data_IF_826593779361
#
_entry.id   IF_826593779361
#
_cell.length_a   1.000
_cell.length_b   1.000
_cell.length_c   1.000
_cell.angle_alpha   90.00
_cell.angle_beta   90.00
_cell.angle_gamma   90.00
#
_symmetry.space_group_name_H-M   'P 1'
#
loop_
_entity.id
_entity.type
_entity.pdbx_description
1 polymer ?
#
# COMPACT_ATOMS: atom_id res chain seq x y z
N UNK A 1 15.42 0.00 16.11
CA UNK A 1 14.41 1.92 16.81
C UNK A 1 14.24 2.54 15.99
N UNK A 2 12.56 2.86 16.04
CA UNK A 2 12.37 4.34 15.57
C UNK A 2 11.92 5.25 16.38
N UNK A 3 12.16 6.00 16.30
CA UNK A 3 12.00 7.63 17.12
C UNK A 3 11.61 8.88 16.46
N UNK A 4 10.74 9.39 17.17
CA UNK A 4 10.14 10.95 15.88
C UNK A 4 9.78 11.70 17.32
N UNK A 5 9.89 12.75 16.52
CA UNK A 5 9.72 13.61 17.03
C UNK A 5 8.59 15.49 16.41
N UNK A 6 7.47 15.65 16.92
CA UNK A 6 6.93 16.51 15.95
C UNK A 6 6.87 18.00 16.50
N UNK A 7 7.01 18.97 15.66
CA UNK A 7 6.22 20.43 16.54
C UNK A 7 5.52 21.17 15.44
N UNK A 8 4.35 21.71 16.37
CA UNK A 8 3.35 22.31 15.03
C UNK A 8 3.06 23.52 15.92
N UNK A 9 3.43 24.39 14.98
CA UNK A 9 3.14 25.88 15.18
C UNK A 9 1.76 26.65 14.16
N UNK A 10 0.44 26.90 14.85
CA UNK A 10 -0.59 28.02 14.47
C UNK A 10 -0.17 29.19 14.93
N UNK A 11 0.43 30.48 13.85
CA UNK A 11 -0.42 31.69 14.34
C UNK A 11 -1.99 32.58 14.24
N UNK A 12 -2.05 33.34 14.82
CA UNK A 12 -3.34 34.12 14.72
C UNK A 12 -3.70 34.33 14.00
N UNK A 13 -3.22 34.70 12.67
CA UNK A 13 -3.44 34.60 11.10
C UNK A 13 -3.69 33.80 10.70
N UNK A 14 -3.72 32.73 10.99
CA UNK A 14 -3.34 31.21 10.23
C UNK A 14 -2.22 30.75 9.34
N UNK A 15 -1.36 30.99 9.60
CA UNK A 15 0.05 30.78 9.30
C UNK A 15 0.48 28.95 10.20
N UNK A 16 0.10 27.83 9.45
CA UNK A 16 0.60 26.97 10.18
C UNK A 16 1.93 26.47 9.74
N UNK A 17 2.69 26.23 10.93
CA UNK A 17 3.97 25.74 10.20
C UNK A 17 4.83 24.58 11.45
N UNK A 18 5.50 24.03 10.70
CA UNK A 18 5.76 22.29 11.93
C UNK A 18 7.37 21.80 10.92
N UNK A 19 7.87 20.86 12.19
CA UNK A 19 9.47 20.66 12.02
C UNK A 19 9.13 18.97 12.30
N UNK A 20 9.28 18.24 11.60
CA UNK A 20 9.26 16.61 12.28
C UNK A 20 10.51 16.35 12.01
N UNK A 21 11.31 15.27 13.21
CA UNK A 21 12.46 14.49 13.03
C UNK A 21 11.94 13.58 13.52
N UNK A 22 12.78 12.43 12.17
CA UNK A 22 12.79 10.90 12.44
C UNK A 22 13.81 9.87 12.79
N UNK A 23 13.99 9.24 13.67
CA UNK A 23 15.73 8.69 13.88
C UNK A 23 15.45 7.24 13.35
N UNK A 24 15.39 6.45 12.74
CA UNK A 24 15.82 4.96 12.68
C UNK A 24 16.87 4.70 12.88
N UNK A 25 16.89 3.02 13.37
CA UNK A 25 18.40 2.52 13.70
C UNK A 25 18.15 1.02 13.49
N UNK A 26 18.71 0.36 12.82
CA UNK A 26 18.05 -1.33 12.38
C UNK A 26 19.51 -1.77 12.22
N UNK A 27 20.11 -2.56 13.60
CA UNK A 27 21.50 -3.72 13.65
C UNK A 27 20.49 -4.52 13.29
N UNK A 28 21.20 -5.66 12.69
CA UNK A 28 20.76 -6.85 12.09
C UNK A 28 22.30 -7.32 11.98
N UNK A 29 21.95 -9.36 12.03
CA UNK A 29 23.20 -10.33 11.79
C UNK A 29 22.21 -11.25 11.43
N UNK A 30 23.08 -11.82 10.86
CA UNK A 30 22.79 -12.89 10.22
C UNK A 30 23.84 -14.56 9.89
N UNK A 31 23.87 -15.24 10.74
CA UNK A 31 24.50 -16.33 10.41
C UNK A 31 23.97 -17.58 8.97
N UNK A 32 24.99 -17.99 8.39
CA UNK A 32 24.46 -18.55 7.27
C UNK A 32 25.69 -19.74 7.50
N UNK A 33 24.67 -21.27 7.51
CA UNK A 33 25.84 -22.68 7.18
C UNK A 33 25.20 -22.82 6.03
N UNK A 34 25.93 -23.38 5.08
CA UNK A 34 25.10 -24.39 3.79
C UNK A 34 26.31 -25.19 3.29
N UNK A 35 25.95 -26.05 2.96
CA UNK A 35 26.53 -27.20 1.99
C UNK A 35 26.06 -27.43 1.20
N UNK A 36 26.43 -27.45 0.08
CA UNK A 36 25.67 -27.86 -1.60
C UNK A 36 27.20 -28.72 -2.64
N UNK A 37 27.40 -30.11 -2.47
CA UNK A 37 27.64 -30.83 -2.91
C UNK A 37 29.24 -30.42 -2.17
N UNK A 38 30.32 -30.24 -2.80
CA UNK A 38 31.64 -29.23 -2.26
C UNK A 38 31.65 -27.97 -2.34
N UNK A 39 30.78 -27.07 -2.73
CA UNK A 39 30.47 -25.80 -1.98
C UNK A 39 29.89 -25.84 -0.54
N UNK A 40 30.47 -25.06 0.23
CA UNK A 40 30.38 -24.72 1.50
C UNK A 40 30.33 -22.88 1.54
N UNK A 41 29.38 -22.59 1.75
CA UNK A 41 28.71 -21.17 2.27
C UNK A 41 28.64 -21.21 3.79
N UNK A 42 29.46 -20.35 4.59
CA UNK A 42 30.12 -20.04 5.95
C UNK A 42 30.21 -18.98 5.90
N UNK A 43 29.29 -18.06 6.63
CA UNK A 43 29.69 -16.56 6.81
C UNK A 43 28.81 -15.97 7.99
N UNK A 44 29.23 -15.14 8.99
CA UNK A 44 28.06 -14.24 9.75
C UNK A 44 28.35 -12.84 9.20
N UNK A 45 27.23 -12.63 9.19
CA UNK A 45 27.11 -11.12 8.32
C UNK A 45 26.78 -10.30 9.59
N UNK A 46 26.89 -9.16 9.47
CA UNK A 46 26.58 -7.65 10.72
C UNK A 46 26.32 -6.50 9.78
N UNK A 47 24.90 -6.24 9.42
CA UNK A 47 24.05 -4.90 9.52
C UNK A 47 23.83 -3.98 10.00
N UNK A 48 23.85 -2.92 9.26
CA UNK A 48 23.10 -1.56 10.29
C UNK A 48 22.86 -0.65 9.22
N UNK A 49 21.57 -0.15 9.61
CA UNK A 49 21.04 1.17 8.89
C UNK A 49 21.06 2.08 10.26
N UNK A 50 20.83 3.19 9.64
CA UNK A 50 20.89 4.78 10.62
C UNK A 50 20.46 5.75 9.36
N UNK A 51 18.98 6.16 9.67
CA UNK A 51 18.23 6.87 9.38
C UNK A 51 18.26 8.43 9.42
N UNK A 52 18.30 9.20 9.20
CA UNK A 52 18.20 10.81 10.32
C UNK A 52 17.35 11.77 9.45
N UNK A 53 16.22 11.90 9.35
CA UNK A 53 15.15 12.82 8.79
C UNK A 53 14.43 13.96 9.23
N UNK A 54 14.80 15.15 8.34
CA UNK A 54 14.24 16.53 8.79
C UNK A 54 13.04 16.29 7.80
N UNK A 55 11.89 17.03 8.37
CA UNK A 55 11.25 17.63 7.50
C UNK A 55 10.40 18.94 8.34
N UNK A 56 9.87 20.07 7.16
CA UNK A 56 9.86 21.44 7.73
C UNK A 56 8.78 21.79 6.36
N UNK A 57 7.62 22.13 7.24
CA UNK A 57 6.69 23.01 6.53
C UNK A 57 5.88 23.77 6.67
N UNK A 58 5.23 24.79 5.98
CA UNK A 58 4.42 26.07 6.20
C UNK A 58 3.61 26.25 4.78
N UNK A 59 2.35 26.33 6.01
CA UNK A 59 1.74 26.96 4.64
C UNK A 59 0.04 27.59 5.28
N UNK A 60 -0.90 28.02 4.41
CA UNK A 60 -1.70 28.55 4.69
C UNK A 60 -3.19 28.99 4.43
N UNK A 61 -4.38 28.96 4.77
CA UNK A 61 -4.97 28.86 3.98
C UNK A 61 -6.05 30.42 4.40
N UNK A 62 -6.44 30.58 3.37
CA UNK A 62 -7.28 31.72 2.93
C UNK A 62 -9.05 31.71 2.48
N UNK A 63 -9.94 32.48 3.41
CA UNK A 63 -11.31 32.17 2.68
C UNK A 63 -11.57 33.84 1.92
N UNK A 64 -11.94 33.49 0.66
CA UNK A 64 -11.63 34.79 0.14
C UNK A 64 -13.38 34.95 -0.81
N UNK A 65 -13.66 36.13 -0.02
CA UNK A 65 -15.36 36.65 -0.35
C UNK A 65 -16.02 35.53 0.72
N UNK A 66 -17.17 34.63 -0.19
CA UNK A 66 -18.14 33.89 0.23
C UNK A 66 -17.99 32.59 0.12
N UNK A 67 -17.43 32.14 -1.02
CA UNK A 67 -17.37 30.79 -1.69
C UNK A 67 -15.84 30.08 -2.50
N UNK A 68 -14.91 31.52 -1.93
CA UNK A 68 -13.63 30.66 -2.01
C UNK A 68 -12.77 29.94 -1.46
N UNK A 69 -12.24 29.58 -1.37
CA UNK A 69 -10.65 29.32 -1.02
C UNK A 69 -9.39 29.06 -1.71
N UNK A 70 -8.31 29.45 -0.61
CA UNK A 70 -7.49 29.39 -1.30
C UNK A 70 -6.58 28.54 -0.16
N UNK A 71 -5.83 27.91 -0.61
CA UNK A 71 -4.37 27.22 0.22
C UNK A 71 -3.37 27.46 -0.43
N UNK A 72 -2.07 27.17 0.03
CA UNK A 72 -0.57 26.88 -0.47
C UNK A 72 0.01 26.70 0.54
N UNK A 73 0.85 26.21 -0.02
CA UNK A 73 2.43 25.76 0.96
C UNK A 73 3.85 25.34 0.63
N UNK A 74 4.58 24.81 1.04
CA UNK A 74 5.90 24.68 1.26
C UNK A 74 6.25 23.42 2.16
N UNK A 75 6.79 22.22 1.84
CA UNK A 75 7.23 20.94 2.74
C UNK A 75 8.99 21.13 2.26
N UNK A 76 9.68 21.09 3.01
CA UNK A 76 11.07 20.36 2.91
C UNK A 76 11.96 19.42 3.12
N UNK A 77 11.98 18.93 3.13
CA UNK A 77 12.41 17.13 3.42
C UNK A 77 14.03 16.99 2.84
N UNK A 78 14.82 16.50 3.92
CA UNK A 78 15.93 16.11 3.84
C UNK A 78 16.22 14.61 4.82
N UNK A 79 17.02 13.74 4.39
CA UNK A 79 17.49 12.48 5.22
C UNK A 79 18.79 11.97 4.41
N UNK A 80 19.30 11.53 5.64
CA UNK A 80 20.50 10.62 5.38
C UNK A 80 20.60 9.59 6.05
N UNK A 81 20.86 8.28 5.25
CA UNK A 81 20.83 7.14 5.34
C UNK A 81 22.13 6.89 5.65
N UNK A 82 22.83 6.61 6.34
CA UNK A 82 24.45 5.81 6.54
C UNK A 82 23.92 4.18 7.32
N UNK A 83 24.86 3.51 5.85
CA UNK A 83 24.44 1.69 6.13
C UNK A 83 25.49 1.32 6.00
N UNK A 84 25.67 0.23 6.54
CA UNK A 84 26.73 -1.07 6.01
C UNK A 84 26.55 -2.55 6.07
N UNK A 85 26.93 -3.24 5.75
CA UNK A 85 26.82 -4.36 5.52
C UNK A 85 28.42 -5.20 5.36
N UNK A 86 28.58 -5.55 6.61
CA UNK A 86 30.14 -6.61 6.97
C UNK A 86 29.71 -8.43 6.86
N UNK A 87 30.77 -8.81 6.32
CA UNK A 87 31.36 -10.35 6.48
C UNK A 87 32.39 -10.86 7.56
N UNK A 88 31.71 -11.80 7.69
CA UNK A 88 33.15 -12.60 8.99
C UNK A 88 32.94 -13.95 8.52
N UNK A 89 34.24 -14.51 9.11
CA UNK A 89 34.31 -15.78 9.05
C UNK A 89 33.50 -16.28 10.34
N UNK A 90 32.46 -17.04 10.61
CA UNK A 90 32.26 -17.34 11.74
C UNK A 90 32.45 -18.12 12.79
N UNK A 91 33.81 -18.40 12.78
CA UNK A 91 34.56 -19.11 13.98
C UNK A 91 36.00 -18.34 14.56
N UNK A 92 36.27 -17.77 13.42
CA UNK A 92 37.61 -16.83 13.74
C UNK A 92 37.36 -15.30 14.23
N UNK A 93 35.92 -14.99 13.54
CA UNK A 93 35.17 -13.58 13.41
C UNK A 93 36.52 -12.44 12.85
N UNK A 94 37.34 -13.37 11.97
CA UNK A 94 37.65 -12.69 10.40
C UNK A 94 37.27 -12.11 9.43
N UNK A 95 37.13 -10.92 8.93
CA UNK A 95 36.67 -9.98 8.43
C UNK A 95 36.63 -10.81 6.63
N UNK A 96 35.47 -10.71 5.88
CA UNK A 96 35.66 -11.45 4.87
C UNK A 96 35.26 -9.97 3.83
N UNK A 97 36.29 -9.69 3.17
CA UNK A 97 36.10 -8.11 2.52
C UNK A 97 35.35 -8.28 1.20
N UNK A 98 35.55 -9.28 0.05
CA UNK A 98 34.82 -8.85 -0.66
C UNK A 98 33.77 -9.00 -1.21
N UNK A 99 32.66 -9.02 0.07
CA UNK A 99 31.10 -8.67 0.10
C UNK A 99 30.73 -7.50 1.11
N UNK A 100 32.11 -6.99 1.27
CA UNK A 100 31.60 -5.65 2.61
C UNK A 100 30.87 -4.72 1.95
N UNK A 101 29.57 -4.11 2.45
CA UNK A 101 29.29 -2.61 1.70
C UNK A 101 29.51 -1.71 2.39
N UNK A 102 29.52 -0.27 2.24
CA UNK A 102 29.30 0.83 2.89
C UNK A 102 28.78 1.73 2.15
N UNK A 103 27.35 2.49 2.56
CA UNK A 103 26.51 3.48 1.91
C UNK A 103 26.28 4.65 2.83
N UNK A 104 26.48 5.77 2.20
CA UNK A 104 26.28 7.15 3.09
C UNK A 104 25.29 7.50 1.37
N UNK A 105 24.07 7.71 1.29
CA UNK A 105 22.67 8.31 0.98
C UNK A 105 22.22 9.58 1.54
N UNK A 106 22.26 10.95 0.31
CA UNK A 106 21.25 12.00 0.90
C UNK A 106 20.18 11.84 -0.07
N UNK A 107 19.53 12.57 0.71
CA UNK A 107 18.25 12.57 -0.30
C UNK A 107 17.32 14.32 0.25
N UNK A 108 17.19 14.76 -0.38
CA UNK A 108 16.61 16.05 -0.27
C UNK A 108 15.34 16.20 -1.15
N UNK A 109 13.92 16.79 -0.74
CA UNK A 109 12.73 17.01 -1.40
C UNK A 109 12.13 18.85 -1.12
N UNK A 110 11.65 19.38 -1.78
CA UNK A 110 11.21 20.56 -2.02
C UNK A 110 9.83 20.75 -2.70
N UNK A 111 8.91 20.34 -1.92
CA UNK A 111 7.28 20.65 -2.52
C UNK A 111 6.91 21.70 -2.43
N UNK A 112 6.20 22.65 -3.28
CA UNK A 112 5.47 23.39 -3.37
C UNK A 112 4.09 23.30 -3.65
N UNK A 113 2.67 23.65 -3.14
CA UNK A 113 1.66 24.00 -3.61
C UNK A 113 0.85 25.03 -3.23
N UNK A 114 0.06 24.74 -4.64
CA UNK A 114 -1.41 25.72 -4.39
C UNK A 114 -2.67 25.25 -4.62
N UNK A 115 -3.73 25.24 -3.97
CA UNK A 115 -5.00 24.58 -4.62
C UNK A 115 -6.00 25.84 -4.30
N UNK A 116 -7.41 26.19 -4.88
CA UNK A 116 -8.04 26.64 -4.91
C UNK A 116 -9.76 25.76 -5.11
N UNK A 117 -10.59 26.36 -3.75
CA UNK A 117 -11.60 25.82 -3.83
C UNK A 117 -12.95 26.92 -4.13
N UNK A 118 -13.95 26.45 -4.70
CA UNK A 118 -15.12 27.03 -5.14
C UNK A 118 -15.98 26.36 -4.68
N UNK A 119 -17.61 26.98 -4.40
CA UNK A 119 -18.35 26.53 -3.98
C UNK A 119 -19.35 27.24 -5.25
N UNK A 120 -20.21 26.72 -6.43
CA UNK A 120 -21.32 27.82 -7.21
C UNK A 120 -22.60 26.81 -6.28
N UNK A 121 -23.42 27.35 -5.42
CA UNK A 121 -24.17 27.12 -4.89
C UNK A 121 -24.42 26.53 -4.15
N UNK A 122 -25.63 25.58 -4.18
CA UNK A 122 -25.60 24.55 -3.36
C UNK A 122 -25.33 22.85 -4.13
N UNK A 123 -25.14 23.01 -5.50
CA UNK A 123 -25.45 22.56 -6.68
C UNK A 123 -24.14 21.60 -6.73
N UNK A 124 -23.27 22.82 -6.69
CA UNK A 124 -21.58 22.12 -7.49
C UNK A 124 -20.58 22.95 -6.61
N UNK A 125 -19.90 22.02 -6.02
CA UNK A 125 -18.29 22.31 -5.92
C UNK A 125 -16.81 21.66 -6.44
N UNK A 126 -16.37 22.96 -6.71
CA UNK A 126 -14.72 22.26 -7.28
C UNK A 126 -13.95 22.13 -6.37
N UNK A 127 -13.17 21.53 -6.04
CA UNK A 127 -11.82 21.93 -5.79
C UNK A 127 -10.12 21.49 -6.57
N UNK A 128 -9.65 22.28 -6.51
CA UNK A 128 -7.95 22.02 -7.73
C UNK A 128 -7.18 22.77 -6.96
N UNK A 129 -5.92 21.73 -7.08
CA UNK A 129 -5.09 21.86 -6.46
C UNK A 129 -3.19 21.32 -7.45
N UNK A 130 -2.26 22.15 -7.63
CA UNK A 130 -1.37 22.31 -8.30
C UNK A 130 -0.19 21.90 -7.00
N UNK A 131 1.01 20.51 -7.16
CA UNK A 131 1.76 20.52 -6.22
C UNK A 131 2.96 20.40 -7.62
N UNK A 132 4.08 20.95 -7.22
CA UNK A 132 5.39 20.78 -7.48
C UNK A 132 6.75 20.69 -7.15
N UNK A 133 7.19 19.27 -7.05
CA UNK A 133 8.31 18.63 -6.26
C UNK A 133 9.51 18.34 -7.01
N UNK A 134 10.81 18.94 -6.44
CA UNK A 134 12.21 18.45 -6.97
C UNK A 134 12.46 17.42 -5.94
N UNK A 135 12.94 16.19 -6.13
CA UNK A 135 13.63 15.18 -6.14
C UNK A 135 15.04 15.21 -5.95
N UNK A 136 15.76 15.57 -5.75
CA UNK A 136 17.39 15.50 -5.44
C UNK A 136 17.88 14.14 -4.61
N UNK A 137 18.82 13.56 -5.18
CA UNK A 137 19.95 12.64 -4.81
C UNK A 137 21.05 12.59 -5.41
N UNK A 138 22.39 12.07 -5.06
CA UNK A 138 23.44 11.88 -5.66
C UNK A 138 23.68 11.47 -6.98
N UNK A 139 22.22 10.45 -7.26
CA UNK A 139 22.12 10.07 -8.71
C UNK A 139 20.75 10.60 -9.01
N UNK A 140 19.79 11.21 -8.89
CA UNK A 140 18.90 11.74 -9.35
C UNK A 140 18.18 13.29 -9.26
N UNK A 141 17.78 13.87 -9.91
CA UNK A 141 17.35 15.14 -9.81
C UNK A 141 16.25 15.50 -10.71
N UNK A 142 15.07 15.03 -10.00
CA UNK A 142 14.00 15.19 -11.19
C UNK A 142 12.91 16.06 -10.56
N UNK A 143 12.45 16.98 -11.28
CA UNK A 143 10.93 17.78 -11.10
C UNK A 143 9.90 16.96 -11.47
N UNK A 144 8.76 16.98 -10.42
CA UNK A 144 7.27 16.18 -10.85
C UNK A 144 6.58 16.99 -10.65
N UNK A 145 5.04 17.17 -11.12
CA UNK A 145 3.61 17.61 -10.91
C UNK A 145 2.68 16.20 -10.29
N UNK A 146 2.05 17.55 -9.67
CA UNK A 146 0.88 16.40 -8.74
C UNK A 146 -0.39 17.44 -8.97
N UNK A 147 -0.77 17.00 -10.28
CA UNK A 147 -2.58 17.86 -9.93
C UNK A 147 -3.67 16.99 -9.14
N UNK A 148 -4.47 17.82 -8.24
CA UNK A 148 -5.65 17.20 -7.90
C UNK A 148 -6.43 18.05 -8.29
N UNK A 149 -7.70 17.44 -8.70
CA UNK A 149 -8.84 18.00 -8.99
C UNK A 149 -10.01 16.90 -8.31
N UNK A 150 -11.24 17.67 -7.88
CA UNK A 150 -11.94 17.25 -7.29
C UNK A 150 -13.66 17.92 -7.87
N UNK A 151 -14.49 17.59 -8.41
CA UNK A 151 -15.72 18.30 -9.30
C UNK A 151 -17.12 17.35 -7.90
N UNK A 152 -17.73 17.88 -7.31
CA UNK A 152 -19.04 17.39 -6.52
C UNK A 152 -20.09 17.87 -7.56
N UNK A 153 -21.20 17.60 -8.39
CA UNK A 153 -22.17 17.90 -8.48
C UNK A 153 -23.71 17.07 -8.20
N UNK A 154 -24.61 18.07 -7.77
CA UNK A 154 -25.79 17.03 -7.16
C UNK A 154 -27.23 17.75 -8.14
N UNK A 155 -27.80 17.03 -9.31
CA UNK A 155 -28.38 17.49 -10.70
C UNK A 155 -29.80 17.61 -9.45
N UNK A 156 -29.97 16.34 -8.63
CA UNK A 156 -30.99 16.33 -8.05
C UNK A 156 -31.40 15.68 -6.94
N UNK A 157 -32.13 15.64 -6.18
CA UNK A 157 -32.28 15.01 -4.69
C UNK A 157 -32.00 13.70 -4.61
N UNK A 158 -31.01 13.07 -4.45
CA UNK A 158 -30.74 11.67 -4.06
C UNK A 158 -29.71 11.37 -5.07
N UNK A 159 -28.94 12.15 -6.16
CA UNK A 159 -28.28 12.31 -7.45
C UNK A 159 -26.80 12.82 -6.88
N UNK A 160 -25.97 12.02 -7.20
CA UNK A 160 -24.46 12.79 -6.68
C UNK A 160 -23.82 12.03 -8.44
N UNK A 161 -22.89 13.16 -8.31
CA UNK A 161 -21.82 13.29 -9.85
C UNK A 161 -20.87 13.81 -9.05
N UNK A 162 -19.66 12.40 -8.80
CA UNK A 162 -18.26 13.18 -9.01
C UNK A 162 -17.30 12.63 -9.60
N UNK A 163 -16.18 13.31 -9.55
CA UNK A 163 -15.29 13.38 -10.29
C UNK A 163 -13.66 13.82 -9.62
N UNK A 164 -12.62 12.93 -9.88
CA UNK A 164 -11.68 13.18 -8.91
C UNK A 164 -10.27 12.60 -9.88
N UNK A 165 -9.60 13.34 -10.08
CA UNK A 165 -8.25 13.50 -10.41
C UNK A 165 -7.60 13.70 -9.10
N UNK A 166 -6.82 12.63 -8.99
CA UNK A 166 -5.87 12.50 -7.71
C UNK A 166 -4.08 12.19 -8.21
N UNK A 167 -3.02 12.84 -7.62
CA UNK A 167 -1.89 12.35 -7.87
C UNK A 167 -1.02 12.39 -6.53
N UNK A 168 -0.29 11.34 -6.42
CA UNK A 168 0.76 11.73 -5.60
C UNK A 168 2.61 10.38 -6.16
N UNK A 169 2.97 10.54 -4.72
CA UNK A 169 4.66 10.18 -5.12
C UNK A 169 4.74 9.08 -4.22
N UNK A 170 5.19 7.80 -4.64
CA UNK A 170 5.48 6.87 -3.75
C UNK A 170 6.79 7.10 -3.83
N UNK A 171 7.83 7.14 -2.48
CA UNK A 171 9.46 6.78 -2.30
C UNK A 171 9.33 5.49 -1.98
N UNK A 172 10.95 4.72 -2.61
CA UNK A 172 11.08 3.42 -2.08
C UNK A 172 11.24 3.44 -0.75
N UNK A 173 11.26 2.43 -0.15
CA UNK A 173 11.85 1.89 1.44
C UNK A 173 13.19 2.21 0.93
N UNK A 174 13.71 2.63 2.18
CA UNK A 174 15.54 2.56 2.43
C UNK A 174 16.13 1.12 2.02
N UNK A 175 15.36 0.29 2.81
CA UNK A 175 16.40 -1.11 2.53
C UNK A 175 15.98 -1.53 1.51
N UNK A 176 15.36 -1.20 0.29
CA UNK A 176 15.23 -1.54 -0.73
C UNK A 176 16.23 -0.95 -2.16
N UNK A 177 16.24 -0.03 -1.16
CA UNK A 177 17.93 1.34 -2.06
C UNK A 177 19.37 0.72 -1.46
N UNK A 178 19.43 -0.34 -0.56
CA UNK A 178 20.62 -0.68 -0.19
C UNK A 178 21.44 -1.49 -1.14
N UNK A 179 22.41 -1.12 -1.67
CA UNK A 179 23.39 -2.27 -2.12
C UNK A 179 24.42 -3.34 -1.13
N UNK A 180 23.16 -4.30 -1.04
CA UNK A 180 23.31 -5.39 -0.06
C UNK A 180 22.49 -6.60 -0.55
N UNK A 181 22.82 -7.35 0.19
CA UNK A 181 22.37 -8.98 -0.43
C UNK A 181 21.96 -9.39 1.09
N UNK A 182 20.88 -9.92 1.21
CA UNK A 182 20.57 -11.09 2.46
C UNK A 182 20.01 -12.17 1.79
N UNK A 183 19.95 -13.15 2.81
CA UNK A 183 19.55 -14.24 2.41
C UNK A 183 18.71 -15.18 3.32
N UNK A 184 17.71 -15.22 2.25
CA UNK A 184 16.84 -16.21 3.20
C UNK A 184 16.74 -17.39 3.00
N UNK A 185 17.90 -18.42 2.47
CA UNK A 185 18.31 -19.69 2.86
C UNK A 185 19.36 -19.59 1.73
N UNK A 186 20.30 -20.47 1.64
CA UNK A 186 21.44 -21.19 0.28
C UNK A 186 21.23 -20.44 -0.77
N UNK A 187 19.65 -20.83 -1.37
CA UNK A 187 19.38 -20.56 -2.53
C UNK A 187 18.40 -19.57 -2.90
N UNK A 188 18.29 -18.68 -1.73
CA UNK A 188 17.27 -17.33 -1.87
C UNK A 188 18.20 -16.29 -1.48
N UNK A 189 18.31 -15.35 -2.29
CA UNK A 189 18.87 -14.20 -1.94
C UNK A 189 17.91 -12.92 -2.20
N UNK A 190 18.19 -11.68 -1.42
CA UNK A 190 17.16 -10.66 -1.66
C UNK A 190 18.30 -9.48 -1.73
N UNK A 191 17.99 -8.56 -3.10
CA UNK A 191 19.31 -7.34 -2.97
C UNK A 191 18.68 -6.45 -2.94
N UNK A 192 19.30 -5.26 -2.85
CA UNK A 192 18.54 -4.06 -2.65
C UNK A 192 19.39 -3.31 -4.56
N UNK A 193 18.64 -2.83 -4.60
CA UNK A 193 18.85 -1.62 -5.87
C UNK A 193 19.10 -0.29 -5.30
N UNK A 194 19.86 -0.03 -5.88
CA UNK A 194 20.37 1.65 -5.32
C UNK A 194 20.14 2.35 -6.49
N UNK A 195 19.66 1.85 -7.68
CA UNK A 195 19.03 2.95 -8.74
C UNK A 195 17.37 2.92 -8.92
N UNK A 196 17.10 2.75 -7.53
CA UNK A 196 15.55 3.09 -7.58
C UNK A 196 15.29 4.50 -7.38
N UNK A 197 14.22 4.93 -7.77
CA UNK A 197 13.28 6.09 -7.95
C UNK A 197 12.40 5.96 -7.82
N UNK A 198 11.53 7.34 -7.13
CA UNK A 198 10.06 7.39 -6.84
C UNK A 198 9.46 6.99 -7.50
N UNK A 199 8.41 6.18 -7.04
CA UNK A 199 7.47 6.07 -8.47
C UNK A 199 6.08 7.43 -8.84
N UNK A 200 5.48 7.94 -9.65
CA UNK A 200 4.34 8.88 -9.91
C UNK A 200 2.99 8.01 -10.19
N UNK A 201 2.12 8.09 -8.82
CA UNK A 201 0.85 7.43 -9.42
C UNK A 201 -0.42 8.64 -10.19
N UNK A 202 -1.02 8.34 -10.33
CA UNK A 202 -2.24 9.46 -11.06
C UNK A 202 -3.11 8.64 -11.89
N UNK A 203 -4.54 9.03 -10.92
CA UNK A 203 -5.56 8.30 -10.76
C UNK A 203 -6.90 9.02 -10.99
N UNK A 204 -7.71 8.97 -12.07
CA UNK A 204 -8.93 9.61 -12.45
C UNK A 204 -10.16 8.57 -12.21
N UNK A 205 -11.32 9.48 -11.28
CA UNK A 205 -12.26 8.16 -10.63
C UNK A 205 -13.43 9.24 -11.21
N UNK A 206 -14.78 9.00 -12.14
CA UNK A 206 -16.38 9.36 -11.91
C UNK A 206 -16.94 8.44 -11.47
N UNK A 207 -18.16 8.92 -10.92
CA UNK A 207 -18.61 8.19 -9.69
C UNK A 207 -20.12 8.72 -9.88
N UNK A 208 -21.11 7.91 -10.34
CA UNK A 208 -22.47 8.56 -9.86
C UNK A 208 -23.04 7.81 -8.76
N UNK A 209 -23.41 8.33 -7.88
CA UNK A 209 -24.05 7.68 -6.39
C UNK A 209 -25.51 8.23 -6.53
N UNK A 210 -26.33 7.38 -6.45
CA UNK A 210 -27.78 7.18 -6.19
C UNK A 210 -28.49 6.87 -4.92
N UNK A 211 -29.12 7.84 -4.15
CA UNK A 211 -29.43 8.08 -3.00
C UNK A 211 -28.45 7.78 -1.47
N UNK A 212 -27.52 8.07 -1.93
CA UNK A 212 -26.45 7.67 -0.80
C UNK A 212 -26.10 6.74 -0.56
N UNK A 213 -25.78 5.38 -1.75
CA UNK A 213 -25.92 4.38 -1.25
C UNK A 213 -25.61 3.32 -2.56
N UNK A 214 -26.26 3.72 -3.61
CA UNK A 214 -25.48 2.49 -4.92
C UNK A 214 -24.72 3.72 -5.43
N UNK A 215 -23.60 3.17 -6.09
CA UNK A 215 -22.57 3.24 -6.55
C UNK A 215 -22.36 2.85 -7.61
N UNK A 216 -21.82 3.29 -8.57
CA UNK A 216 -21.30 3.50 -10.06
C UNK A 216 -20.20 4.12 -10.41
N UNK A 217 -19.01 3.72 -10.37
CA UNK A 217 -17.85 4.07 -10.69
C UNK A 217 -16.60 3.63 -11.89
N UNK A 218 -16.30 4.64 -12.81
CA UNK A 218 -15.59 4.42 -13.50
C UNK A 218 -14.08 4.92 -13.28
N UNK A 219 -13.09 3.93 -13.36
CA UNK A 219 -11.61 4.95 -13.19
C UNK A 219 -10.41 4.36 -13.66
N UNK A 220 -9.62 5.27 -13.72
CA UNK A 220 -8.15 4.85 -15.01
C UNK A 220 -6.90 5.49 -13.47
N UNK A 221 -6.24 4.58 -13.45
CA UNK A 221 -4.94 4.92 -12.92
C UNK A 221 -3.87 4.36 -13.35
N UNK A 222 -2.47 5.71 -13.45
CA UNK A 222 -1.36 4.98 -13.74
C UNK A 222 -0.24 5.33 -13.10
N UNK A 223 0.80 4.67 -13.01
CA UNK A 223 1.55 4.60 -11.92
C UNK A 223 3.19 4.70 -13.12
N UNK A 224 3.94 5.72 -12.98
CA UNK A 224 5.21 5.59 -13.57
C UNK A 224 6.12 5.13 -12.82
N UNK A 225 7.23 4.08 -13.25
CA UNK A 225 8.27 4.19 -12.42
C UNK A 225 7.76 3.23 -11.15
N UNK A 226 6.98 2.11 -11.45
CA UNK A 226 5.98 1.54 -10.21
C UNK A 226 7.19 0.40 -9.59
N UNK A 227 7.62 0.51 -8.50
CA UNK A 227 8.42 -0.23 -7.53
C UNK A 227 7.73 -1.60 -7.39
N UNK A 228 8.45 -2.67 -8.28
CA UNK A 228 8.12 -3.75 -7.74
C UNK A 228 8.99 -4.82 -7.31
N UNK A 229 9.03 -5.87 -6.26
CA UNK A 229 9.81 -6.43 -6.14
C UNK A 229 10.07 -7.79 -6.89
N UNK A 230 10.77 -8.72 -7.98
CA UNK A 230 10.28 -9.41 -8.76
C UNK A 230 11.49 -10.67 -7.98
N UNK A 231 11.52 -11.43 -9.04
CA UNK A 231 11.78 -12.92 -8.89
C UNK A 231 12.47 -13.49 -10.51
N UNK A 232 13.53 -13.41 -9.74
CA UNK A 232 14.65 -14.35 -11.07
C UNK A 232 15.18 -15.53 -10.68
N UNK A 233 15.04 -16.38 -11.35
CA UNK A 233 16.12 -17.79 -11.01
C UNK A 233 17.38 -17.56 -11.92
N UNK A 234 18.88 -17.59 -11.09
CA UNK A 234 19.94 -17.10 -12.04
C UNK A 234 19.94 -18.42 -12.96
N UNK A 235 20.54 -18.12 -14.49
CA UNK A 235 20.80 -19.19 -15.06
C UNK A 235 22.45 -19.68 -14.51
N UNK A 236 23.39 -18.97 -14.04
CA UNK A 236 24.62 -19.29 -13.63
C UNK A 236 25.17 -20.39 -11.87
N UNK A 237 23.83 -19.79 -11.45
CA UNK A 237 23.77 -20.32 -10.07
C UNK A 237 22.41 -20.82 -9.77
N UNK A 238 22.52 -21.84 -8.82
CA UNK A 238 21.50 -22.56 -8.30
C UNK A 238 20.59 -21.28 -7.34
N UNK A 239 20.41 -20.48 -7.52
CA UNK A 239 19.85 -19.12 -6.43
C UNK A 239 18.55 -18.47 -7.12
N UNK A 240 17.29 -18.27 -6.54
CA UNK A 240 16.53 -17.43 -6.50
C UNK A 240 16.83 -16.35 -5.78
N UNK A 241 16.96 -15.20 -6.88
CA UNK A 241 17.33 -13.75 -6.51
C UNK A 241 15.55 -12.98 -6.50
N UNK A 242 15.67 -12.01 -5.20
CA UNK A 242 14.67 -11.02 -5.20
C UNK A 242 14.93 -9.60 -5.16
N UNK A 243 14.37 -8.99 -6.10
CA UNK A 243 15.68 -7.34 -6.33
C UNK A 243 13.60 -6.79 -6.56
N UNK A 244 14.07 -5.36 -6.64
CA UNK A 244 13.40 -4.20 -6.51
C UNK A 244 13.17 -3.51 -7.86
N UNK A 245 12.85 -3.56 -8.73
CA UNK A 245 12.86 -2.50 -9.83
C UNK A 245 11.78 -1.69 -10.03
N UNK A 246 11.93 -0.62 -10.75
CA UNK A 246 11.34 0.40 -11.53
C UNK A 246 10.73 0.18 -12.46
N UNK A 247 9.68 -0.61 -12.56
CA UNK A 247 8.98 -0.45 -13.90
C UNK A 247 8.42 0.75 -15.05
N UNK A 248 8.68 0.81 -16.10
CA UNK A 248 8.45 1.51 -17.05
C UNK A 248 7.09 2.41 -16.78
N UNK A 249 5.87 1.31 -16.54
CA UNK A 249 4.41 1.63 -15.85
C UNK A 249 3.43 0.81 -15.58
N UNK A 250 2.98 0.86 -14.83
CA UNK A 250 1.76 -0.10 -14.04
C UNK A 250 0.41 1.11 -14.59
N UNK A 251 -0.48 0.19 -15.38
CA UNK A 251 -1.95 1.03 -15.25
C UNK A 251 -3.07 0.26 -15.43
N UNK A 252 -4.17 0.91 -14.72
CA UNK A 252 -5.68 -0.08 -14.68
C UNK A 252 -6.92 0.72 -14.88
N UNK A 253 -7.54 0.11 -15.46
CA UNK A 253 -9.10 0.97 -15.87
C UNK A 253 -9.75 -0.08 -15.35
N UNK A 254 -11.04 0.44 -15.07
CA UNK A 254 -11.95 -0.30 -14.50
C UNK A 254 -13.75 0.15 -14.06
N UNK A 255 -14.13 -0.73 -13.84
CA UNK A 255 -15.53 -0.61 -13.40
C UNK A 255 -15.86 -0.91 -12.06
N UNK A 256 -16.44 -0.30 -10.83
CA UNK A 256 -16.59 -0.54 -9.56
C UNK A 256 -18.32 -0.11 -9.61
N UNK A 257 -19.16 -1.44 -9.14
CA UNK A 257 -20.53 -1.10 -8.57
C UNK A 257 -20.35 -1.79 -7.42
N UNK A 258 -21.37 -0.94 -6.71
CA UNK A 258 -21.63 -1.02 -5.19
C UNK A 258 -23.20 -0.96 -5.68
N UNK A 259 -23.71 -2.24 -4.79
CA UNK A 259 -25.57 -2.50 -4.88
C UNK A 259 -25.65 -3.05 -3.61
N UNK A 260 -25.87 -1.84 -2.30
CA UNK A 260 -26.79 -2.49 -1.32
C UNK A 260 -28.39 -2.85 -1.47
N UNK A 261 -28.80 -3.61 -0.55
CA UNK A 261 -30.20 -3.90 -1.23
C UNK A 261 -30.71 -4.87 0.60
N UNK A 262 -32.26 -4.04 0.84
CA UNK A 262 -32.91 -5.23 1.48
C UNK A 262 -33.94 -6.27 1.21
N UNK A 263 -34.41 -7.18 1.91
CA UNK A 263 -35.20 -7.82 1.49
C UNK A 263 -36.28 -8.07 3.02
N UNK A 264 -37.31 -6.73 3.22
CA UNK A 264 -38.06 -7.07 4.20
C UNK A 264 -37.27 -6.61 5.15
N UNK A 265 -37.16 -7.35 6.48
CA UNK A 265 -36.24 -7.01 7.81
C UNK A 265 -35.32 -8.45 8.08
N UNK A 266 -35.38 -8.75 7.21
CA UNK A 266 -34.54 -10.41 7.53
C UNK A 266 -33.24 -10.65 6.71
N UNK A 267 -32.99 -10.14 5.39
CA UNK A 267 -31.87 -9.89 4.34
C UNK A 267 -31.60 -8.54 4.78
N UNK A 268 -30.12 -7.94 5.07
CA UNK A 268 -29.05 -6.48 4.54
C UNK A 268 -28.18 -7.02 3.34
N UNK A 269 -27.92 -6.99 2.76
CA UNK A 269 -26.94 -6.97 1.36
C UNK A 269 -26.44 -6.49 1.06
N UNK A 270 -24.93 -6.25 0.90
CA UNK A 270 -24.32 -5.38 0.06
C UNK A 270 -23.35 -6.61 -1.20
N UNK A 271 -23.91 -6.46 -2.08
CA UNK A 271 -22.61 -6.49 -3.31
C UNK A 271 -21.99 -5.81 -4.33
N UNK A 272 -20.73 -6.27 -4.00
CA UNK A 272 -19.96 -4.85 -5.11
C UNK A 272 -18.97 -6.12 -5.70
N UNK A 273 -19.01 -5.35 -7.10
CA UNK A 273 -18.53 -6.00 -8.28
C UNK A 273 -17.26 -4.99 -8.38
N UNK A 274 -16.06 -5.20 -9.14
CA UNK A 274 -14.97 -4.47 -10.09
C UNK A 274 -14.92 -5.50 -11.08
N UNK A 275 -14.46 -4.91 -12.06
CA UNK A 275 -13.68 -5.25 -12.98
C UNK A 275 -12.57 -4.28 -14.02
N UNK A 276 -11.49 -4.97 -14.46
CA UNK A 276 -10.54 -4.01 -14.61
C UNK A 276 -9.90 -4.67 -15.67
N UNK A 277 -9.39 -3.95 -16.60
CA UNK A 277 -7.93 -4.25 -17.38
C UNK A 277 -6.79 -3.68 -16.80
N UNK A 278 -5.87 -5.10 -16.43
CA UNK A 278 -4.52 -4.55 -15.69
C UNK A 278 -3.36 -4.82 -16.73
N UNK A 279 -2.11 -3.63 -16.96
CA UNK A 279 -1.34 -3.71 -17.90
C UNK A 279 -0.31 -3.32 -16.75
N UNK A 280 0.95 -4.45 -17.31
CA UNK A 280 2.55 -3.89 -16.47
C UNK A 280 3.78 -3.79 -17.81
N UNK A 281 4.14 -2.82 -18.23
CA UNK A 281 5.33 -3.02 -18.67
C UNK A 281 6.77 -2.73 -18.55
N UNK A 282 8.09 -3.25 -18.97
CA UNK A 282 9.23 -2.79 -18.50
C UNK A 282 9.63 -2.91 -19.63
N UNK A 283 10.64 -1.56 -20.25
CA UNK A 283 11.49 -2.20 -21.45
C UNK A 283 12.76 -2.99 -21.30
N UNK A 284 13.35 -2.91 -19.80
CA UNK A 284 14.33 -3.26 -19.65
C UNK A 284 14.64 -4.11 -18.11
N UNK A 285 13.66 -5.54 -18.01
CA UNK A 285 13.77 -5.77 -16.80
C UNK A 285 14.18 -7.38 -17.57
N UNK A 286 15.28 -7.11 -16.45
CA UNK A 286 16.68 -8.29 -16.95
C UNK A 286 16.73 -8.99 -18.66
N UNK A 287 17.24 -7.61 -19.40
CA UNK A 287 16.77 -8.11 -20.46
C UNK A 287 15.87 -8.83 -21.45
N UNK A 288 14.85 -8.63 -20.98
CA UNK A 288 13.63 -9.73 -21.30
C UNK A 288 12.60 -8.37 -21.50
N UNK A 289 12.03 -8.40 -22.71
CA UNK A 289 11.05 -7.36 -23.22
C UNK A 289 9.56 -8.06 -22.12
N UNK A 290 9.04 -6.99 -21.11
CA UNK A 290 7.92 -7.31 -20.38
C UNK A 290 7.02 -6.83 -20.55
N UNK A 291 5.82 -7.31 -20.91
CA UNK A 291 4.56 -6.31 -21.41
C UNK A 291 3.57 -7.10 -21.09
N UNK A 292 2.84 -7.10 -19.79
CA UNK A 292 1.29 -8.42 -19.62
C UNK A 292 0.57 -7.13 -19.42
N UNK A 293 -0.65 -7.46 -19.64
CA UNK A 293 -2.02 -7.37 -19.55
C UNK A 293 -3.15 -8.58 -18.96
N UNK A 294 -3.67 -8.27 -18.14
CA UNK A 294 -5.25 -9.11 -18.42
C UNK A 294 -6.15 -8.60 -17.71
N UNK A 295 -7.48 -9.24 -17.77
CA UNK A 295 -8.58 -8.22 -17.35
C UNK A 295 -9.07 -9.37 -15.99
N UNK A 296 -9.05 -8.59 -15.22
CA UNK A 296 -9.68 -9.41 -13.47
C UNK A 296 -11.00 -9.45 -12.86
N UNK A 297 -11.99 -9.70 -12.99
CA UNK A 297 -12.98 -9.62 -11.82
C UNK A 297 -12.92 -9.85 -10.52
N UNK A 298 -13.75 -8.86 -10.00
CA UNK A 298 -13.92 -9.15 -8.36
C UNK A 298 -15.13 -8.77 -8.06
N UNK A 299 -15.98 -9.93 -6.81
CA UNK A 299 -17.19 -9.89 -6.54
C UNK A 299 -16.85 -10.09 -4.92
N UNK A 300 -17.36 -9.24 -4.35
CA UNK A 300 -17.80 -9.14 -3.23
C UNK A 300 -18.52 -9.46 -2.56
N UNK A 301 -19.62 -9.96 -1.56
CA UNK A 301 -20.95 -10.08 -1.43
C UNK A 301 -20.88 -10.25 0.71
N UNK A 302 -21.93 -9.45 0.96
CA UNK A 302 -21.70 -9.44 2.45
C UNK A 302 -23.44 -9.20 3.03
N UNK A 303 -23.92 -10.63 3.07
CA UNK A 303 -25.81 -11.00 3.56
C UNK A 303 -25.37 -10.97 5.16
N UNK A 304 -26.31 -10.44 5.58
CA UNK A 304 -26.70 -10.22 6.98
C UNK A 304 -28.15 -10.81 7.19
N UNK A 305 -28.78 -11.91 7.58
CA UNK A 305 -29.59 -12.52 7.83
C UNK A 305 -30.02 -12.20 9.18
N UNK A 306 -31.81 -11.82 9.24
CA UNK A 306 -31.94 -11.75 10.64
C UNK A 306 -32.85 -12.50 10.72
N UNK A 307 -32.41 -13.86 11.60
CA UNK A 307 -32.83 -14.92 12.08
C UNK A 307 -34.04 -14.87 13.16
N UNK A 308 -33.67 -13.70 14.08
CA UNK A 308 -34.70 -13.32 15.28
C UNK A 308 -33.97 -11.96 15.80
N UNK A 309 -35.44 -11.65 15.88
CA UNK A 309 -35.10 -10.13 16.83
C UNK A 309 -34.96 -10.20 18.59
N UNK A 310 -36.04 -11.27 18.95
CA UNK A 310 -35.69 -11.85 20.40
C UNK A 310 -35.81 -12.97 20.46
N UNK A 311 -34.84 -13.46 20.95
CA UNK A 311 -33.19 -13.04 21.10
C UNK A 311 -32.76 -12.31 19.68
N UNK A 312 -31.73 -11.16 19.99
CA UNK A 312 -31.22 -10.62 18.44
C UNK A 312 -30.38 -11.98 17.89
N UNK A 313 -30.45 -12.38 17.01
CA UNK A 313 -30.10 -13.39 16.27
C UNK A 313 -29.35 -13.08 14.92
N UNK A 314 -28.43 -13.09 14.55
CA UNK A 314 -28.23 -12.93 13.19
C UNK A 314 -26.76 -13.58 12.68
N UNK A 315 -27.07 -14.13 11.41
CA UNK A 315 -26.28 -14.95 10.47
C UNK A 315 -25.51 -13.81 9.38
N UNK A 316 -24.45 -14.20 9.11
CA UNK A 316 -23.75 -13.16 8.16
C UNK A 316 -23.02 -14.13 7.55
N UNK A 317 -23.34 -14.25 5.98
CA UNK A 317 -22.21 -14.82 4.85
C UNK A 317 -21.58 -13.76 4.04
N UNK A 318 -20.56 -13.62 4.13
CA UNK A 318 -19.80 -13.00 3.54
C UNK A 318 -18.70 -13.92 2.40
N UNK A 319 -18.47 -13.24 1.24
CA UNK A 319 -18.23 -14.07 0.32
C UNK A 319 -17.66 -13.12 -0.49
N UNK A 320 -15.97 -13.91 -0.71
CA UNK A 320 -14.85 -13.24 -2.20
C UNK A 320 -14.59 -14.12 -3.41
N UNK A 321 -14.84 -13.30 -4.57
CA UNK A 321 -14.10 -14.22 -5.69
C UNK A 321 -13.39 -13.44 -6.85
N UNK A 322 -12.51 -14.07 -6.85
CA UNK A 322 -11.58 -13.08 -7.90
C UNK A 322 -11.44 -14.00 -9.10
N UNK A 323 -11.41 -13.86 -10.33
CA UNK A 323 -10.57 -14.90 -11.61
C UNK A 323 -9.01 -14.77 -11.62
N UNK A 324 -8.18 -14.46 -12.59
CA UNK A 324 -7.28 -14.79 -12.64
C UNK A 324 -6.79 -13.27 -12.51
N UNK A 325 -5.58 -12.87 -11.72
CA UNK A 325 -4.78 -11.67 -11.96
C UNK A 325 -3.35 -11.95 -12.17
N UNK A 326 -2.74 -10.66 -12.01
CA UNK A 326 -1.24 -10.01 -11.95
C UNK A 326 -1.36 -9.75 -11.54
N UNK A 327 0.47 -9.30 -10.71
CA UNK A 327 0.96 -8.43 -9.73
C UNK A 327 2.60 -8.52 -10.13
N UNK A 328 3.09 -7.64 -10.79
CA UNK A 328 3.93 -7.70 -11.22
C UNK A 328 4.61 -9.22 -12.45
N UNK A 329 5.16 -10.10 -11.81
CA UNK A 329 5.52 -11.14 -12.33
C UNK A 329 4.86 -12.27 -12.25
N UNK A 330 4.32 -11.90 -10.65
CA UNK A 330 3.23 -12.81 -10.62
C UNK A 330 1.86 -13.10 -11.47
N UNK A 331 1.74 -14.72 -11.69
CA UNK A 331 0.33 -14.75 -12.00
C UNK A 331 -0.59 -15.34 -10.40
N UNK A 332 -1.35 -14.73 -10.21
CA UNK A 332 -2.09 -14.97 -9.40
C UNK A 332 -3.66 -15.98 -9.94
N UNK A 333 -3.49 -17.43 -9.56
CA UNK A 333 -4.89 -17.85 -10.27
C UNK A 333 -6.18 -17.32 -9.18
N UNK A 334 -7.02 -17.64 -9.50
CA UNK A 334 -8.79 -17.22 -9.20
C UNK A 334 -8.51 -17.86 -7.89
N UNK A 335 -9.41 -17.17 -6.79
CA UNK A 335 -9.32 -17.27 -5.50
C UNK A 335 -10.81 -16.91 -4.94
N UNK A 336 -11.08 -17.76 -3.74
CA UNK A 336 -12.45 -17.38 -3.50
C UNK A 336 -12.51 -17.85 -1.70
N UNK A 337 -13.62 -17.36 -1.05
CA UNK A 337 -14.34 -17.83 0.02
C UNK A 337 -15.16 -17.82 0.60
N UNK A 338 -15.45 -18.19 1.43
CA UNK A 338 -16.80 -18.04 1.91
C UNK A 338 -16.86 -18.22 3.54
N UNK A 339 -17.01 -16.92 4.40
CA UNK A 339 -17.21 -16.84 5.68
C UNK A 339 -18.42 -16.78 6.10
N UNK A 340 -18.79 -17.54 7.99
CA UNK A 340 -20.01 -17.39 7.91
C UNK A 340 -19.87 -17.32 9.21
N UNK A 341 -20.86 -16.06 9.88
CA UNK A 341 -20.65 -15.83 11.60
C UNK A 341 -21.96 -15.93 12.03
N UNK A 342 -22.15 -16.42 12.92
CA UNK A 342 -23.82 -16.36 13.96
C UNK A 342 -23.45 -15.46 14.78
N UNK A 343 -23.88 -14.13 15.25
CA UNK A 343 -24.25 -13.40 16.50
C UNK A 343 -25.13 -12.97 17.08
N UNK A 344 -25.11 -13.67 18.11
CA UNK A 344 -26.07 -12.92 19.32
C UNK A 344 -25.49 -12.23 20.35
N UNK A 345 -26.71 -10.92 20.32
CA UNK A 345 -26.55 -9.58 20.98
C UNK A 345 -27.72 -9.95 22.62
N UNK A 346 -27.29 -9.32 23.25
CA UNK A 346 -28.27 -9.64 24.67
C UNK A 346 -27.76 -8.81 25.80
N UNK A 347 -28.11 -9.08 26.65
CA UNK A 347 -28.01 -8.06 27.93
C UNK A 347 -28.44 -6.50 27.42
N UNK A 348 -29.65 -5.97 26.81
CA UNK A 348 -29.78 -4.94 26.10
C UNK A 348 -29.05 -4.47 25.21
N UNK A 349 -28.19 -5.14 24.30
CA UNK A 349 -27.37 -4.78 23.42
C UNK A 349 -25.94 -4.39 23.49
N UNK A 350 -26.10 -4.15 25.17
CA UNK A 350 -24.35 -4.32 25.94
C UNK A 350 -23.42 -5.57 25.52
N UNK A 351 -24.18 -6.63 25.27
CA UNK A 351 -22.97 -8.11 25.16
C UNK A 351 -23.52 -8.93 24.09
N UNK A 352 -22.36 -8.96 23.80
CA UNK A 352 -22.12 -10.14 22.02
C UNK A 352 -21.45 -10.98 22.28
N UNK A 353 -22.49 -12.33 21.62
CA UNK A 353 -21.49 -13.41 21.38
C UNK A 353 -21.47 -13.75 19.79
N UNK A 354 -20.35 -13.80 19.48
CA UNK A 354 -19.81 -14.85 17.76
C UNK A 354 -19.21 -15.68 17.74
N UNK A 355 -19.72 -16.58 17.20
CA UNK A 355 -19.38 -17.61 16.42
C UNK A 355 -18.87 -17.48 15.20
N UNK A 356 -17.77 -17.82 14.58
CA UNK A 356 -17.04 -17.54 13.22
C UNK A 356 -16.99 -19.02 12.75
N UNK A 357 -16.60 -18.89 11.30
CA UNK A 357 -15.79 -19.82 10.64
C UNK A 357 -15.36 -19.08 9.03
N UNK A 358 -14.08 -18.76 9.31
CA UNK A 358 -13.53 -18.02 8.26
C UNK A 358 -13.64 -18.95 7.26
N UNK A 359 -13.43 -18.76 5.68
CA UNK A 359 -13.22 -20.05 4.52
C UNK A 359 -13.50 -21.21 4.84
N UNK A 360 -14.59 -21.44 4.93
CA UNK A 360 -15.46 -22.63 5.32
C UNK A 360 -15.08 -24.14 4.41
N UNK A 361 -14.78 -23.24 3.31
CA UNK A 361 -14.69 -24.66 2.30
C UNK A 361 -13.07 -24.76 1.87
N UNK A 362 -12.27 -23.95 2.91
CA UNK A 362 -10.40 -23.71 2.86
C UNK A 362 -9.77 -23.83 1.15
N UNK A 363 -10.89 -22.38 0.71
CA UNK A 363 -9.95 -22.39 -0.61
C UNK A 363 -9.30 -21.02 -1.16
N UNK A 364 -8.84 -20.24 -0.16
CA UNK A 364 -8.83 -19.02 0.09
C UNK A 364 -6.83 -19.53 0.03
N UNK A 365 -6.37 -20.35 -0.48
CA UNK A 365 -4.62 -20.60 -0.55
C UNK A 365 -4.28 -19.86 -2.07
N UNK A 366 -3.46 -19.37 -1.61
CA UNK A 366 -2.10 -18.55 -2.19
C UNK A 366 -0.98 -19.55 -2.97
N UNK A 367 -1.61 -19.41 -3.98
CA UNK A 367 -0.34 -19.97 -5.15
C UNK A 367 -0.06 -18.90 -6.06
N UNK A 368 1.10 -19.01 -6.40
CA UNK A 368 1.79 -17.66 -7.15
C UNK A 368 2.89 -19.05 -8.48
N UNK A 369 2.74 -18.11 -9.73
CA UNK A 369 3.43 -19.22 -10.85
C UNK A 369 4.30 -17.65 -11.16
N UNK A 370 5.29 -17.80 -11.44
CA UNK A 370 6.51 -16.64 -12.27
C UNK A 370 6.93 -17.21 -13.73
N UNK A 371 6.13 -17.14 -14.81
CA UNK A 371 6.56 -17.56 -16.00
C UNK A 371 6.63 -15.98 -16.87
N UNK A 372 8.00 -16.03 -17.17
CA UNK A 372 8.76 -15.10 -17.99
C UNK A 372 9.97 -15.25 -18.31
N UNK A 373 10.31 -15.24 -20.00
CA UNK A 373 11.72 -15.68 -20.11
C UNK A 373 11.93 -17.27 -19.66
N UNK A 374 12.97 -17.56 -19.88
CA UNK A 374 13.36 -18.68 -19.57
C UNK A 374 12.77 -19.13 -17.78
N UNK A 375 11.82 -18.54 -17.05
CA UNK A 375 11.46 -18.45 -15.70
C UNK A 375 10.40 -18.87 -15.74
N UNK A 376 10.55 -20.48 -14.73
CA UNK A 376 9.49 -20.97 -14.72
C UNK A 376 9.54 -21.80 -12.83
N UNK A 377 8.61 -20.68 -12.34
CA UNK A 377 8.76 -20.73 -10.59
C UNK A 377 7.16 -21.05 -10.16
N UNK A 378 7.07 -22.10 -9.55
CA UNK A 378 5.59 -22.30 -8.86
C UNK A 378 5.24 -22.02 -7.27
N UNK A 379 5.40 -21.06 -7.07
CA UNK A 379 5.37 -21.14 -5.29
C UNK A 379 3.37 -21.81 -5.15
N UNK A 380 3.31 -22.51 -4.32
CA UNK A 380 1.89 -23.29 -3.47
C UNK A 380 2.59 -23.58 -2.23
N UNK A 381 1.40 -22.51 -1.44
CA UNK A 381 1.53 -22.13 -0.02
C UNK A 381 0.12 -23.47 1.02
N UNK A 382 0.74 -24.53 1.05
CA UNK A 382 0.29 -25.57 1.97
C UNK A 382 -0.33 -25.04 3.26
N UNK A 383 -0.92 -23.83 3.66
CA UNK A 383 -1.44 -23.69 4.77
C UNK A 383 -3.19 -23.39 4.39
N UNK A 384 -3.71 -23.89 6.07
CA UNK A 384 -4.87 -24.14 6.40
C UNK A 384 -5.63 -22.18 6.33
N UNK A 385 -6.58 -22.27 5.44
CA UNK A 385 -6.89 -20.66 5.69
C UNK A 385 -8.20 -20.94 6.26
N UNK A 386 -9.10 -22.38 6.35
CA UNK A 386 -10.12 -22.21 7.49
C UNK A 386 -9.76 -22.23 8.95
N UNK A 387 -10.35 -21.29 9.49
CA UNK A 387 -10.15 -20.86 10.91
C UNK A 387 -10.99 -20.31 11.42
N UNK A 388 -11.84 -21.47 12.66
CA UNK A 388 -12.83 -21.01 13.66
C UNK A 388 -12.53 -19.80 14.83
N UNK A 389 -13.39 -19.72 15.20
CA UNK A 389 -13.33 -18.50 16.27
C UNK A 389 -14.42 -18.18 16.91
N UNK A 390 -14.43 -17.65 18.42
CA UNK A 390 -15.55 -17.72 18.90
C UNK A 390 -15.08 -16.55 19.90
N UNK A 391 -16.37 -15.16 19.90
CA UNK A 391 -15.54 -13.60 19.97
C UNK A 391 -16.78 -13.52 21.41
N UNK A 392 -16.61 -12.65 22.80
CA UNK A 392 -17.08 -12.38 23.67
C UNK A 392 -16.94 -10.88 23.46
N UNK A 393 -18.02 -9.69 23.16
CA UNK A 393 -17.62 -8.62 23.46
C UNK A 393 -18.52 -7.80 24.77
N UNK A 394 -18.42 -7.18 25.66
CA UNK A 394 -18.81 -6.34 26.26
C UNK A 394 -18.86 -5.22 26.84
N UNK A 395 -19.80 -4.08 26.37
CA UNK A 395 -19.46 -2.55 26.38
C UNK A 395 -19.93 -1.99 28.12
N UNK A 396 -18.66 -1.68 28.47
CA UNK A 396 -18.58 -1.07 29.69
C UNK A 396 -18.05 0.39 29.83
N UNK A 397 -18.49 1.33 30.72
CA UNK A 397 -18.06 2.44 30.61
C UNK A 397 -17.95 3.79 29.45
N UNK A 398 -17.61 4.75 29.67
CA UNK A 398 -17.49 6.01 28.52
C UNK A 398 -16.58 6.09 28.27
N UNK A 399 -15.47 5.36 27.77
CA UNK A 399 -13.69 6.46 27.69
C UNK A 399 -14.28 6.68 25.74
N UNK A 400 -13.54 7.82 26.36
CA UNK A 400 -12.97 8.80 24.59
C UNK A 400 -11.80 8.47 24.49
N UNK A 401 -11.57 7.87 23.10
CA UNK A 401 -10.27 7.88 22.58
C UNK A 401 -9.62 9.37 22.07
N UNK A 402 -8.21 9.46 23.02
CA UNK A 402 -7.87 10.90 22.03
C UNK A 402 -6.70 10.93 21.09
N UNK A 403 -7.51 11.70 19.85
CA UNK A 403 -6.85 11.61 18.62
C UNK A 403 -5.12 11.94 18.89
N UNK A 404 -4.46 11.14 18.65
CA UNK A 404 -3.39 11.51 18.38
C UNK A 404 -2.67 12.01 17.03
N UNK A 405 -1.99 12.60 16.76
CA UNK A 405 -0.79 13.20 15.73
C UNK A 405 -0.04 11.84 15.14
N UNK A 406 0.07 11.72 14.01
CA UNK A 406 0.92 10.69 13.43
C UNK A 406 2.44 11.08 12.92
N UNK A 407 3.58 10.82 12.78
CA UNK A 407 4.40 10.65 12.22
C UNK A 407 4.50 9.86 11.07
N UNK A 408 4.31 10.30 9.62
CA UNK A 408 4.76 9.05 8.50
C UNK A 408 5.83 8.46 8.89
N UNK A 409 5.59 7.37 8.68
CA UNK A 409 7.18 6.51 9.00
C UNK A 409 6.77 5.11 8.12
N UNK A 410 6.11 5.28 7.45
CA UNK A 410 5.98 4.04 6.19
C UNK A 410 7.36 3.48 5.51
N UNK A 411 8.42 4.47 5.27
CA UNK A 411 9.34 4.19 4.42
C UNK A 411 10.17 3.53 5.76
N UNK A 412 10.24 3.19 6.55
CA UNK A 412 11.24 3.32 7.74
C UNK A 412 10.53 1.19 8.35
N UNK A 413 10.03 0.55 6.95
CA UNK A 413 9.82 -1.00 7.55
C UNK A 413 10.42 -1.80 7.40
#
# INVERSE_FOLDING_TARGET
>A
QLHNAKLDYQTPFGLKAGAEFTYYHSPGSQLLHSTLGEETMNFLSRDNQRINQWRFYAGQEHTLGKDWGLNYGVTYTTALDNSYQMYYDPETEAPLPDNNMKSRRREQTVNFYAGLSKSFGEKLSADVSLAAEQYHTDMWNEWSLYPVANLTYLPAPGHILQFSLSSDKEYPEYWSMQNSTSYMGAYSEIQGNPFLKPATNYETTLSYILKGKYVLSAYYSRTKNKEMQTLYQSPERLVEIYKCFNFDFSEQAGLVMVVPFKVKKWLDSRVTAIGFRYRQKDSDFWDIPFDRKLYTFVLTMNNTFTLSTKPDLKLTLSGFYQNRAIQGIFDLPRSGNLDVALRYTFAKGKAQLTVKCDDIFNTSTISTNVRYGLQNVKNHYMKTTRAFGISFNYKFGGYKEKKREEVDTSRFK
#
